data_IF_812849808048
#
_entry.id   IF_812849808048
#
_cell.length_a   1.000
_cell.length_b   1.000
_cell.length_c   1.000
_cell.angle_alpha   90.00
_cell.angle_beta   90.00
_cell.angle_gamma   90.00
#
_symmetry.space_group_name_H-M   'P 1'
#
loop_
_entity.id
_entity.type
_entity.pdbx_description
1 polymer ?
#
# COMPACT_ATOMS: atom_id res chain seq x y z
N UNK A 1 16.48 18.18 10.81
CA UNK A 1 15.02 18.78 10.38
C UNK A 1 13.92 18.36 10.66
N UNK A 2 12.92 19.47 11.06
CA UNK A 2 11.56 19.34 11.58
C UNK A 2 10.40 19.26 10.53
N UNK A 3 9.77 18.98 10.04
CA UNK A 3 8.46 19.33 9.55
C UNK A 3 7.17 18.94 9.56
N UNK A 4 6.15 19.67 9.50
CA UNK A 4 4.76 19.21 9.95
C UNK A 4 4.02 18.95 8.29
N UNK A 5 3.01 18.18 8.38
CA UNK A 5 2.32 17.89 7.01
C UNK A 5 1.03 17.30 7.49
N UNK A 6 -0.39 18.05 6.67
CA UNK A 6 -1.51 18.08 6.85
C UNK A 6 -1.98 17.76 5.52
N UNK A 7 -2.86 16.83 5.46
CA UNK A 7 -3.34 16.04 4.03
C UNK A 7 -4.76 16.02 4.26
N UNK A 8 -5.78 16.59 3.57
CA UNK A 8 -7.52 17.01 3.87
C UNK A 8 -7.71 16.58 2.05
N UNK A 9 -8.74 15.86 1.83
CA UNK A 9 -9.39 15.37 1.25
C UNK A 9 -10.51 15.52 1.61
N UNK A 10 -11.72 16.00 0.32
CA UNK A 10 -12.83 16.12 0.92
C UNK A 10 -13.46 15.92 -0.70
N UNK A 11 -14.46 14.73 -1.07
CA UNK A 11 -14.78 14.63 -2.64
C UNK A 11 -15.97 14.34 -2.82
N UNK A 12 -16.83 14.94 -3.69
CA UNK A 12 -18.35 15.03 -3.48
C UNK A 12 -18.71 14.64 -4.81
N UNK A 13 -19.65 13.79 -5.11
CA UNK A 13 -19.90 12.70 -6.61
C UNK A 13 -21.31 12.99 -6.41
N UNK A 14 -22.05 13.79 -6.99
CA UNK A 14 -23.77 13.69 -7.83
C UNK A 14 -23.77 13.09 -9.16
N UNK A 15 -24.64 12.01 -8.87
CA UNK A 15 -24.83 10.68 -10.20
C UNK A 15 -26.28 11.08 -10.57
N UNK A 16 -26.41 11.81 -11.23
CA UNK A 16 -27.93 11.61 -11.57
C UNK A 16 -28.68 10.64 -13.28
N UNK A 17 -29.14 9.94 -12.96
CA UNK A 17 -29.54 9.20 -14.34
C UNK A 17 -30.89 8.98 -14.42
N UNK A 18 -31.26 8.86 -15.74
CA UNK A 18 -32.69 9.29 -16.18
C UNK A 18 -32.98 8.46 -16.98
N UNK A 19 -34.36 7.45 -16.88
CA UNK A 19 -33.96 6.10 -17.31
C UNK A 19 -34.93 5.94 -18.73
N UNK A 20 -35.56 7.72 -18.83
CA UNK A 20 -36.07 7.66 -20.12
C UNK A 20 -35.91 9.06 -20.47
N UNK A 21 -34.43 9.17 -21.61
CA UNK A 21 -34.35 11.06 -21.74
C UNK A 21 -34.90 11.65 -22.21
N UNK A 22 -35.10 12.56 -21.95
CA UNK A 22 -36.25 13.64 -23.09
C UNK A 22 -35.49 13.72 -24.26
N UNK A 23 -36.09 14.44 -25.47
CA UNK A 23 -35.49 14.16 -26.53
C UNK A 23 -34.92 15.32 -26.54
N UNK A 24 -35.22 16.82 -25.73
CA UNK A 24 -34.88 17.87 -25.55
C UNK A 24 -34.04 18.38 -24.87
N UNK A 25 -33.13 17.25 -24.02
CA UNK A 25 -32.28 17.63 -22.63
C UNK A 25 -30.54 17.23 -23.50
N UNK A 26 -30.08 18.62 -23.56
CA UNK A 26 -28.36 18.69 -23.42
C UNK A 26 -27.42 18.33 -22.90
N UNK A 27 -28.09 17.60 -21.62
CA UNK A 27 -27.22 16.94 -21.14
C UNK A 27 -27.59 18.19 -19.48
N UNK A 28 -28.53 19.31 -19.33
CA UNK A 28 -28.26 20.12 -18.42
C UNK A 28 -30.24 18.97 -17.84
N UNK A 29 -30.25 18.58 -17.16
CA UNK A 29 -31.25 18.40 -17.02
C UNK A 29 -31.59 19.24 -15.37
N UNK A 30 -32.14 20.03 -14.72
CA UNK A 30 -32.39 20.65 -13.87
C UNK A 30 -33.44 20.87 -13.47
N UNK A 31 -34.66 20.21 -14.26
CA UNK A 31 -36.06 20.13 -13.75
C UNK A 31 -36.64 19.20 -14.62
N UNK A 32 -36.63 17.75 -14.19
CA UNK A 32 -37.86 16.85 -14.35
C UNK A 32 -38.84 17.32 -13.73
N UNK A 33 -39.78 16.94 -14.20
CA UNK A 33 -40.88 16.68 -13.17
C UNK A 33 -40.85 15.75 -12.35
N UNK A 34 -40.90 15.05 -11.63
CA UNK A 34 -40.77 13.72 -10.69
C UNK A 34 -42.19 13.16 -10.37
N UNK A 35 -43.48 13.40 -11.11
CA UNK A 35 -44.97 13.52 -11.11
C UNK A 35 -45.14 12.69 -12.10
N UNK A 36 -44.46 12.98 -13.26
CA UNK A 36 -44.61 12.39 -14.55
C UNK A 36 -45.02 11.06 -15.27
N UNK A 37 -45.80 10.05 -15.13
CA UNK A 37 -45.72 8.78 -15.42
C UNK A 37 -44.67 8.33 -16.23
N UNK A 38 -44.35 7.50 -16.05
CA UNK A 38 -42.99 6.84 -16.64
C UNK A 38 -41.47 7.05 -16.88
N UNK A 39 -41.35 8.19 -15.52
CA UNK A 39 -40.05 8.87 -15.84
C UNK A 39 -39.71 8.39 -14.12
N UNK A 40 -38.65 7.43 -14.17
CA UNK A 40 -37.19 7.08 -13.17
C UNK A 40 -36.30 7.74 -13.07
N UNK A 41 -36.19 8.94 -12.24
CA UNK A 41 -35.01 9.36 -11.88
C UNK A 41 -34.26 9.05 -10.68
N UNK A 42 -32.99 8.48 -10.66
CA UNK A 42 -31.98 7.91 -9.69
C UNK A 42 -30.47 9.33 -9.44
N UNK A 43 -30.60 9.57 -8.51
CA UNK A 43 -29.92 10.36 -7.72
C UNK A 43 -29.14 10.32 -6.56
N UNK A 44 -27.68 10.33 -6.94
CA UNK A 44 -26.97 9.05 -6.30
C UNK A 44 -25.87 10.24 -5.74
N UNK A 45 -25.99 10.69 -4.44
CA UNK A 45 -25.04 11.46 -3.56
C UNK A 45 -23.99 10.95 -2.34
N UNK A 46 -22.53 10.86 -3.12
CA UNK A 46 -21.44 9.97 -2.33
C UNK A 46 -20.24 10.86 -2.24
N UNK A 47 -20.29 11.38 -0.65
CA UNK A 47 -19.20 12.11 0.00
C UNK A 47 -18.15 11.44 0.57
N UNK A 48 -17.16 11.59 0.37
CA UNK A 48 -15.47 11.21 1.11
C UNK A 48 -14.86 12.26 1.79
N UNK A 49 -15.18 11.90 2.94
CA UNK A 49 -13.48 12.90 3.65
C UNK A 49 -12.75 12.14 4.27
N UNK A 50 -10.72 12.59 3.65
CA UNK A 50 -9.94 11.87 4.96
C UNK A 50 -8.75 12.60 5.04
N UNK A 51 -8.39 12.67 6.32
CA UNK A 51 -7.22 13.66 6.85
C UNK A 51 -6.16 12.75 7.15
N UNK A 52 -5.19 13.24 6.79
CA UNK A 52 -3.45 12.73 7.38
C UNK A 52 -3.03 14.09 8.11
N UNK A 53 -2.65 13.49 9.21
CA UNK A 53 -1.43 14.73 10.03
C UNK A 53 0.07 13.92 9.93
N UNK A 54 1.23 14.70 10.18
CA UNK A 54 2.15 14.09 9.74
C UNK A 54 3.21 14.83 10.90
N UNK A 55 4.12 14.07 11.54
CA UNK A 55 5.26 14.65 11.96
C UNK A 55 6.38 14.06 11.74
N UNK A 56 7.38 15.12 11.42
CA UNK A 56 8.54 14.03 10.78
C UNK A 56 10.15 14.85 11.42
N UNK A 57 10.63 14.11 11.73
CA UNK A 57 12.34 14.34 12.59
C UNK A 57 13.12 14.27 11.78
N UNK A 58 14.06 14.03 11.33
CA UNK A 58 15.50 14.01 10.59
C UNK A 58 16.89 14.58 11.26
N UNK A 59 17.44 13.43 11.61
CA UNK A 59 18.68 13.82 12.28
C UNK A 59 20.05 13.26 11.47
N UNK A 60 21.10 13.91 10.73
CA UNK A 60 22.12 13.46 9.74
C UNK A 60 23.19 13.71 10.83
N UNK A 61 24.49 12.94 11.05
CA UNK A 61 25.73 12.70 11.10
C UNK A 61 26.82 12.42 10.39
N UNK A 62 27.48 12.73 10.09
CA UNK A 62 28.82 12.93 9.78
C UNK A 62 30.14 13.22 10.38
N UNK A 63 30.98 12.08 10.30
CA UNK A 63 32.11 12.04 11.26
C UNK A 63 33.16 11.90 10.23
N UNK A 64 34.06 12.78 10.03
CA UNK A 64 35.05 13.04 8.96
C UNK A 64 35.28 12.73 7.79
N UNK A 65 33.76 13.04 7.09
CA UNK A 65 33.29 12.21 5.55
C UNK A 65 33.17 11.11 5.20
N UNK A 66 33.18 10.44 6.56
CA UNK A 66 33.73 8.38 6.14
C UNK A 66 32.63 7.88 7.21
N UNK A 67 32.26 8.23 8.61
CA UNK A 67 31.29 7.69 9.41
C UNK A 67 29.94 8.51 8.66
N UNK A 68 28.97 8.02 8.19
CA UNK A 68 27.55 8.23 7.93
C UNK A 68 26.51 8.20 8.54
N UNK A 69 25.64 8.55 9.32
CA UNK A 69 24.48 8.46 10.63
C UNK A 69 23.05 9.06 10.05
N UNK A 70 22.43 8.26 9.49
CA UNK A 70 20.77 9.20 9.80
C UNK A 70 20.11 8.56 10.68
N UNK A 71 19.10 9.55 10.93
CA UNK A 71 17.80 8.82 11.94
C UNK A 71 16.92 9.83 11.22
N UNK A 72 15.49 9.24 11.12
CA UNK A 72 14.50 9.84 11.08
C UNK A 72 13.46 9.15 11.70
N UNK A 73 13.00 10.07 12.27
CA UNK A 73 11.26 9.34 12.58
C UNK A 73 9.84 9.73 11.97
N UNK A 74 9.47 9.74 11.57
CA UNK A 74 7.64 9.88 11.33
C UNK A 74 6.78 9.20 12.12
N UNK A 75 6.06 10.24 12.50
CA UNK A 75 4.19 9.79 13.65
C UNK A 75 3.40 10.32 12.47
N UNK A 76 2.81 9.55 11.94
CA UNK A 76 1.58 9.81 11.27
C UNK A 76 0.21 9.45 11.67
N UNK A 77 -1.16 9.80 11.72
CA UNK A 77 -2.24 9.93 11.88
C UNK A 77 -2.77 10.02 10.75
N UNK A 78 -4.25 9.29 10.80
CA UNK A 78 -5.12 8.70 9.71
C UNK A 78 -6.54 8.82 10.36
N UNK A 79 -7.34 9.39 9.72
CA UNK A 79 -8.72 9.72 10.05
C UNK A 79 -9.80 8.29 9.71
N UNK A 80 -9.04 7.51 8.99
CA UNK A 80 -9.61 6.38 8.29
C UNK A 80 -9.37 5.29 10.06
N UNK A 81 -8.61 5.13 10.54
CA UNK A 81 -8.79 4.07 11.76
C UNK A 81 -9.83 4.65 12.62
N UNK A 82 -9.56 3.90 13.90
CA UNK A 82 -10.34 4.18 15.01
C UNK A 82 -9.62 5.20 16.25
N UNK A 83 -10.05 6.04 16.99
CA UNK A 83 -9.46 7.26 17.67
C UNK A 83 -8.01 6.77 18.32
N UNK A 84 -8.12 4.85 18.47
CA UNK A 84 -7.28 4.36 19.19
C UNK A 84 -5.79 3.96 18.62
N UNK A 85 -6.29 3.96 17.48
CA UNK A 85 -5.40 3.40 16.41
C UNK A 85 -4.94 4.42 15.24
N UNK A 86 -5.10 6.33 15.62
CA UNK A 86 -4.97 6.95 14.59
C UNK A 86 -3.63 7.32 14.40
N UNK A 87 -2.77 6.76 15.27
CA UNK A 87 -1.15 6.79 14.97
C UNK A 87 -0.23 5.87 15.08
N UNK A 88 0.48 6.26 13.90
CA UNK A 88 1.34 5.08 13.55
C UNK A 88 2.94 5.79 13.96
N UNK A 89 4.09 4.74 14.20
CA UNK A 89 5.19 5.70 14.54
C UNK A 89 5.73 4.85 13.45
N UNK A 90 6.82 5.53 12.83
CA UNK A 90 7.69 4.47 11.53
C UNK A 90 8.76 5.14 11.63
N UNK A 91 10.32 4.38 12.81
CA UNK A 91 11.41 5.01 12.73
C UNK A 91 11.90 4.36 11.67
N UNK A 92 13.07 5.15 11.24
CA UNK A 92 14.53 4.31 10.12
C UNK A 92 15.78 5.28 10.79
N UNK A 93 16.27 4.35 10.38
CA UNK A 93 17.91 4.78 10.40
C UNK A 93 18.84 4.18 8.73
N UNK A 94 20.25 4.72 8.74
CA UNK A 94 20.76 4.46 7.69
C UNK A 94 22.26 4.30 8.16
N UNK A 95 23.34 3.55 8.24
CA UNK A 95 24.44 3.97 8.39
C UNK A 95 25.51 3.92 6.79
N UNK A 96 26.40 4.34 7.19
CA UNK A 96 27.35 4.40 5.79
C UNK A 96 29.00 4.65 6.28
N UNK A 97 29.82 3.73 5.49
CA UNK A 97 31.25 3.93 6.19
C UNK A 97 31.97 3.41 4.40
N UNK A 98 32.69 4.91 4.46
CA UNK A 98 33.51 5.29 3.34
C UNK A 98 34.94 4.81 3.64
N UNK A 99 35.14 3.62 3.25
CA UNK A 99 36.48 2.61 3.60
C UNK A 99 37.69 3.35 2.82
N UNK A 100 37.18 3.75 0.90
CA UNK A 100 38.31 4.19 0.68
C UNK A 100 39.15 4.98 1.20
N UNK A 101 38.21 6.48 2.17
CA UNK A 101 39.31 7.59 3.08
C UNK A 101 39.64 6.81 4.25
N UNK A 102 40.09 5.93 4.50
CA UNK A 102 40.66 5.16 5.35
C UNK A 102 42.57 5.37 5.61
N UNK A 103 42.78 5.11 6.44
CA UNK A 103 44.09 5.86 6.64
C UNK A 103 44.89 4.29 5.78
N UNK A 104 44.65 3.38 6.48
CA UNK A 104 44.98 2.11 5.80
C UNK A 104 44.85 1.78 4.28
N UNK A 105 44.20 2.42 3.84
CA UNK A 105 43.25 1.82 2.24
C UNK A 105 44.39 2.27 1.57
N UNK A 106 44.84 1.23 0.71
CA UNK A 106 45.79 1.81 -0.50
C UNK A 106 45.25 1.54 -2.04
N UNK A 107 44.80 2.51 -2.30
CA UNK A 107 44.06 2.96 -3.59
C UNK A 107 45.18 2.16 -4.72
N UNK A 108 46.25 2.81 -5.08
CA UNK A 108 47.25 2.43 -5.53
C UNK A 108 47.22 0.56 -6.19
N UNK A 109 47.19 -0.14 -4.90
CA UNK A 109 47.40 -1.35 -4.90
C UNK A 109 46.16 -2.12 -5.11
N UNK A 110 45.25 -1.57 -4.50
CA UNK A 110 43.35 -2.35 -4.86
C UNK A 110 43.05 -1.69 -6.04
N UNK A 111 43.50 -0.76 -6.95
CA UNK A 111 42.84 -0.12 -7.61
C UNK A 111 41.35 0.37 -7.76
N UNK A 112 40.70 0.65 -6.78
CA UNK A 112 39.56 1.18 -6.21
C UNK A 112 39.71 2.11 -5.94
N UNK A 113 39.13 3.13 -6.08
CA UNK A 113 39.11 4.77 -5.68
C UNK A 113 38.00 5.02 -5.20
N UNK A 114 37.05 4.46 -5.12
CA UNK A 114 36.17 4.64 -4.03
C UNK A 114 35.07 3.36 -3.51
N UNK A 115 35.45 3.30 -2.19
CA UNK A 115 34.59 1.81 -1.49
C UNK A 115 33.60 2.68 -0.53
N UNK A 116 32.28 2.34 -0.43
CA UNK A 116 31.09 2.49 0.60
C UNK A 116 30.61 1.26 1.23
N UNK A 117 30.44 0.61 1.93
CA UNK A 117 29.29 -0.02 2.30
C UNK A 117 28.41 1.03 3.12
N UNK A 118 27.00 0.71 3.07
CA UNK A 118 26.01 1.51 3.50
C UNK A 118 24.70 0.32 4.09
N UNK A 119 24.04 0.41 4.88
CA UNK A 119 23.12 -0.41 5.65
C UNK A 119 21.96 0.58 5.93
N UNK A 120 21.03 0.12 5.55
CA UNK A 120 19.48 0.78 6.26
C UNK A 120 18.36 -0.23 6.64
N UNK A 121 17.66 0.36 8.11
CA UNK A 121 16.51 -0.11 8.15
C UNK A 121 15.83 0.71 8.78
N UNK A 122 14.36 0.45 8.29
CA UNK A 122 13.22 1.40 8.87
C UNK A 122 11.83 0.79 8.63
N UNK A 123 10.90 1.46 9.37
CA UNK A 123 9.65 0.61 8.81
C UNK A 123 8.65 1.61 8.89
N UNK A 124 8.12 1.07 7.72
CA UNK A 124 7.10 1.76 6.66
C UNK A 124 5.73 1.93 7.47
N UNK A 125 4.25 2.49 7.56
CA UNK A 125 3.42 2.28 7.21
C UNK A 125 2.46 2.69 6.20
N UNK A 126 1.12 2.05 6.02
CA UNK A 126 0.26 2.34 4.95
C UNK A 126 -0.97 2.00 5.48
N UNK A 127 -2.14 3.03 5.08
CA UNK A 127 -3.50 3.10 5.61
C UNK A 127 -4.60 3.16 4.38
N UNK A 128 -3.98 1.82 3.75
CA UNK A 128 -4.51 0.98 2.98
C UNK A 128 -6.14 0.63 3.17
N UNK A 129 -6.43 1.07 4.04
CA UNK A 129 -8.02 0.61 4.25
C UNK A 129 -9.45 1.57 4.06
N UNK A 130 -10.50 1.01 3.63
CA UNK A 130 -11.53 1.64 3.58
C UNK A 130 -12.16 2.34 5.47
N UNK A 131 -12.19 3.90 4.73
CA UNK A 131 -12.90 4.37 6.03
C UNK A 131 -14.07 3.71 6.90
N UNK A 132 -14.09 3.95 8.35
CA UNK A 132 -15.23 3.58 8.91
C UNK A 132 -15.77 1.96 9.23
N UNK A 133 -14.36 1.31 8.63
CA UNK A 133 -14.49 -0.35 9.18
C UNK A 133 -14.91 -0.49 10.19
N UNK A 134 -14.09 0.02 11.60
CA UNK A 134 -14.33 -0.07 12.74
C UNK A 134 -15.81 0.11 13.44
N UNK A 135 -16.21 1.09 12.49
CA UNK A 135 -17.56 1.55 13.08
C UNK A 135 -18.99 0.98 12.40
N UNK A 136 -20.22 0.99 13.21
CA UNK A 136 -21.24 0.14 12.66
C UNK A 136 -22.12 1.01 11.75
N UNK A 137 -22.13 0.29 10.54
CA UNK A 137 -23.09 1.67 9.46
C UNK A 137 -24.18 0.53 9.49
N UNK A 138 -25.16 1.29 8.88
CA UNK A 138 -26.73 1.15 8.86
C UNK A 138 -26.80 1.41 7.14
N UNK A 139 -27.46 0.57 6.76
CA UNK A 139 -28.28 0.95 5.49
C UNK A 139 -29.44 0.78 5.26
N UNK A 140 -30.14 2.05 4.57
CA UNK A 140 -31.62 2.07 4.54
C UNK A 140 -32.10 1.69 3.31
N UNK A 141 -32.85 0.75 3.33
CA UNK A 141 -33.79 0.33 2.22
C UNK A 141 -35.65 0.61 2.01
N UNK A 142 -35.38 1.71 1.31
CA UNK A 142 -36.46 2.28 0.92
C UNK A 142 -37.90 1.18 0.88
N UNK A 143 -37.45 0.18 -0.01
CA UNK A 143 -38.53 -0.61 -1.05
C UNK A 143 -38.72 -2.19 -0.35
N UNK A 144 -38.34 -2.42 1.16
CA UNK A 144 -37.96 -3.49 1.38
C UNK A 144 -38.63 -4.14 2.95
N UNK A 145 -39.34 -3.15 3.66
CA UNK A 145 -40.07 -3.02 4.91
C UNK A 145 -41.31 -3.84 4.84
N UNK A 146 -42.09 -4.23 6.40
CA UNK A 146 -42.92 -5.21 6.18
C UNK A 146 -44.30 -3.85 5.31
N UNK A 147 -44.87 -4.77 4.84
CA UNK A 147 -45.96 -4.39 4.14
C UNK A 147 -47.72 -3.84 5.12
N UNK A 148 -47.77 -3.00 5.33
CA UNK A 148 -49.31 -2.28 6.10
C UNK A 148 -50.05 -1.97 5.31
N UNK A 149 -51.46 -2.53 5.23
CA UNK A 149 -52.55 -2.78 4.67
C UNK A 149 -52.70 -3.22 3.31
N UNK A 150 -53.81 -3.11 2.75
CA UNK A 150 -54.35 -4.38 1.98
C UNK A 150 -54.36 -3.70 0.48
N UNK A 151 -53.46 -2.84 0.05
CA UNK A 151 -52.53 -2.47 -1.52
C UNK A 151 -51.28 -2.61 -1.50
N UNK A 152 -50.85 -3.69 -2.02
CA UNK A 152 -49.28 -4.24 -2.16
C UNK A 152 -47.94 -3.79 -2.60
N UNK A 153 -48.27 -2.07 -3.76
CA UNK A 153 -47.61 -1.99 -4.48
C UNK A 153 -47.05 -0.49 -4.12
N UNK A 154 -47.50 0.24 -3.23
CA UNK A 154 -46.80 1.84 -3.22
C UNK A 154 -46.83 1.87 -1.63
N UNK A 155 -47.42 1.06 -0.53
CA UNK A 155 -47.23 1.14 0.60
C UNK A 155 -45.89 0.34 1.69
N UNK A 156 -44.67 0.22 0.90
CA UNK A 156 -43.74 -0.83 1.41
C UNK A 156 -42.97 0.50 2.45
N UNK A 157 -43.05 -0.15 3.75
CA UNK A 157 -42.25 0.93 4.68
C UNK A 157 -40.67 0.43 4.63
N UNK A 158 -39.66 1.46 4.59
CA UNK A 158 -38.19 1.48 4.64
C UNK A 158 -37.88 0.05 6.05
N UNK A 159 -36.73 -0.12 5.52
CA UNK A 159 -36.12 -1.14 6.87
C UNK A 159 -34.56 -0.47 6.79
N UNK A 160 -34.44 -0.70 7.93
CA UNK A 160 -32.80 -0.57 8.26
C UNK A 160 -31.93 -1.95 8.34
N UNK A 161 -30.98 -2.34 7.30
CA UNK A 161 -29.99 -3.30 7.30
C UNK A 161 -28.50 -2.91 7.98
N UNK A 162 -28.07 -4.38 8.39
CA UNK A 162 -26.65 -3.99 9.09
C UNK A 162 -25.91 -4.36 7.50
N UNK A 163 -24.64 -4.21 7.33
CA UNK A 163 -23.69 -4.57 6.26
C UNK A 163 -23.91 -6.06 6.39
N UNK A 164 -23.28 -6.60 5.34
CA UNK A 164 -22.84 -8.21 5.62
C UNK A 164 -21.93 -8.61 6.13
N UNK A 165 -20.85 -6.93 6.54
CA UNK A 165 -19.42 -7.15 7.10
C UNK A 165 -19.49 -6.91 7.92
N UNK A 166 -18.74 -7.69 9.44
CA UNK A 166 -18.63 -7.14 10.69
C UNK A 166 -17.78 -6.12 10.38
N UNK A 167 -18.06 -5.63 11.58
CA UNK A 167 -16.92 -4.32 12.19
C UNK A 167 -15.66 -4.41 12.98
N UNK A 168 -14.20 -3.96 12.73
CA UNK A 168 -13.43 -4.31 13.02
C UNK A 168 -13.00 -2.58 14.30
N UNK A 169 -12.94 -2.98 15.48
CA UNK A 169 -12.54 -2.00 15.90
C UNK A 169 -10.68 -1.43 15.72
N UNK A 170 -10.34 -2.58 15.93
CA UNK A 170 -9.07 -3.05 15.92
C UNK A 170 -8.16 -3.16 14.67
N UNK A 171 -8.50 -2.53 13.36
CA UNK A 171 -8.23 -2.34 12.05
C UNK A 171 -6.94 -0.48 12.83
N UNK A 172 -5.74 -1.39 12.20
CA UNK A 172 -4.51 -0.57 12.48
C UNK A 172 -3.59 -0.46 11.11
N UNK A 173 -2.65 0.57 11.18
CA UNK A 173 -2.03 0.62 10.47
C UNK A 173 -0.88 -0.73 9.64
N UNK A 174 -0.76 -0.87 8.56
CA UNK A 174 0.26 -2.06 8.02
C UNK A 174 1.53 -1.66 8.22
N UNK A 175 2.04 -2.67 8.45
CA UNK A 175 3.72 -2.16 8.58
C UNK A 175 5.13 -2.94 7.72
N UNK A 176 5.34 -2.17 6.98
CA UNK A 176 6.67 -3.44 6.06
C UNK A 176 7.78 -2.50 6.76
N UNK A 177 8.79 -3.96 7.47
CA UNK A 177 10.11 -3.50 7.70
C UNK A 177 10.83 -3.67 6.92
N UNK A 178 11.36 -2.80 6.56
CA UNK A 178 12.53 -3.18 5.28
C UNK A 178 14.25 -3.10 5.84
N UNK A 179 14.70 -3.74 4.86
CA UNK A 179 16.32 -4.00 5.04
C UNK A 179 17.25 -3.93 4.13
N UNK A 180 18.16 -2.72 3.75
CA UNK A 180 18.96 -2.72 2.56
C UNK A 180 20.62 -2.69 2.93
N UNK A 181 21.23 -3.29 2.43
CA UNK A 181 22.85 -3.31 2.26
C UNK A 181 22.96 -3.17 1.04
N UNK A 182 24.16 -2.44 0.71
CA UNK A 182 24.60 -1.99 0.01
C UNK A 182 26.04 -1.26 -0.15
N UNK A 183 26.47 -2.03 -1.56
CA UNK A 183 28.19 -1.85 -1.47
C UNK A 183 28.65 -0.80 -2.62
N UNK A 184 28.94 0.05 -2.53
CA UNK A 184 29.29 1.31 -3.87
C UNK A 184 30.45 1.56 -3.94
N UNK A 185 30.92 1.62 -5.45
CA UNK A 185 32.47 0.92 -5.69
C UNK A 185 32.81 1.84 -7.10
N UNK A 186 33.55 2.60 -7.45
CA UNK A 186 34.46 2.89 -8.12
C UNK A 186 35.79 2.82 -8.18
N UNK A 187 36.31 2.20 -9.86
CA UNK A 187 37.68 1.79 -10.07
C UNK A 187 38.24 2.68 -11.23
N UNK A 188 39.53 2.50 -12.00
CA UNK A 188 40.17 3.16 -12.65
C UNK A 188 39.93 4.49 -12.87
N UNK A 189 40.53 5.28 -12.22
CA UNK A 189 40.28 6.71 -12.17
C UNK A 189 38.91 7.09 -12.31
N UNK A 190 37.96 6.39 -11.38
CA UNK A 190 36.69 6.61 -11.52
C UNK A 190 35.72 6.60 -12.66
N UNK A 191 36.35 5.51 -13.76
CA UNK A 191 35.57 5.56 -15.13
C UNK A 191 35.01 4.52 -15.01
N UNK A 192 35.05 3.40 -13.99
CA UNK A 192 33.69 2.31 -13.73
C UNK A 192 32.95 2.42 -12.26
N UNK A 193 31.96 2.39 -12.38
CA UNK A 193 31.47 2.41 -10.83
C UNK A 193 30.55 1.12 -11.22
N UNK A 194 30.24 0.89 -9.84
CA UNK A 194 29.40 -0.54 -9.40
C UNK A 194 28.51 -0.15 -8.21
N UNK A 195 27.16 -0.57 -8.31
CA UNK A 195 26.46 -0.78 -6.68
C UNK A 195 25.62 -1.86 -6.96
N UNK A 196 26.05 -2.55 -5.70
CA UNK A 196 25.22 -3.18 -4.98
C UNK A 196 24.61 -3.85 -4.00
N UNK A 197 23.49 -3.42 -4.34
CA UNK A 197 22.04 -3.75 -3.16
C UNK A 197 21.90 -5.04 -2.72
N UNK A 198 21.36 -5.74 -1.98
CA UNK A 198 20.57 -6.76 -0.60
C UNK A 198 19.65 -6.01 -0.31
N UNK A 199 17.92 -6.18 -0.36
CA UNK A 199 16.71 -5.64 -0.15
C UNK A 199 15.98 -7.18 0.36
N UNK A 200 15.44 -7.18 1.69
CA UNK A 200 14.95 -7.80 2.54
C UNK A 200 13.68 -7.24 3.23
N UNK A 201 12.43 -7.25 2.37
CA UNK A 201 11.23 -6.18 3.29
C UNK A 201 10.41 -7.51 3.97
N UNK A 202 9.82 -6.87 4.92
CA UNK A 202 9.02 -7.90 5.41
C UNK A 202 7.45 -7.30 5.83
N UNK A 203 6.59 -7.57 5.01
CA UNK A 203 5.23 -6.82 5.29
C UNK A 203 4.92 -8.00 6.51
N UNK A 204 4.02 -7.12 7.22
CA UNK A 204 3.85 -7.67 8.42
C UNK A 204 2.25 -6.78 9.18
N UNK A 205 1.48 -7.29 9.70
CA UNK A 205 -0.32 -7.37 10.24
C UNK A 205 -0.61 -6.44 8.79
N UNK A 206 -0.43 -6.50 7.61
CA UNK A 206 -1.14 -6.19 6.41
C UNK A 206 -2.80 -6.54 6.25
N UNK A 207 -3.64 -5.30 6.17
CA UNK A 207 -4.66 -5.50 6.29
C UNK A 207 -5.25 -6.60 5.29
N UNK A 208 -6.14 -7.65 5.38
CA UNK A 208 -6.41 -8.67 4.59
C UNK A 208 -8.12 -9.08 5.08
N UNK A 209 -8.84 -9.51 4.10
CA UNK A 209 -10.35 -9.94 4.20
C UNK A 209 -10.17 -11.43 4.04
N UNK A 210 -10.87 -12.01 4.57
CA UNK A 210 -11.11 -13.63 4.88
C UNK A 210 -11.50 -13.66 3.92
N UNK A 211 -11.36 -14.41 2.42
CA UNK A 211 -11.49 -15.19 1.12
C UNK A 211 -11.93 -16.11 1.76
N UNK A 212 -13.05 -16.65 0.63
CA UNK A 212 -13.96 -17.78 0.83
C UNK A 212 -15.58 -17.87 1.45
N UNK A 213 -16.35 -18.34 0.89
CA UNK A 213 -17.77 -18.63 1.08
C UNK A 213 -17.70 -19.25 2.77
N UNK A 214 -16.64 -20.17 3.13
CA UNK A 214 -17.10 -21.53 4.13
C UNK A 214 -16.46 -20.31 5.97
N UNK A 215 -15.89 -19.51 5.73
CA UNK A 215 -15.93 -18.71 7.07
C UNK A 215 -16.55 -18.71 8.39
N UNK A 216 -17.71 -18.45 8.07
CA UNK A 216 -19.04 -18.95 8.94
C UNK A 216 -19.94 -19.39 8.06
N UNK A 217 -20.77 -20.21 8.68
CA UNK A 217 -22.42 -20.72 8.56
C UNK A 217 -23.47 -19.56 8.02
N UNK A 218 -23.48 -19.98 6.82
CA UNK A 218 -25.24 -18.76 6.65
C UNK A 218 -25.66 -18.32 7.68
N UNK A 219 -25.88 -19.22 8.23
CA UNK A 219 -26.78 -19.18 9.20
C UNK A 219 -26.68 -18.09 10.62
N UNK A 220 -25.29 -17.52 10.85
CA UNK A 220 -24.71 -16.35 11.24
C UNK A 220 -24.99 -15.11 10.83
N UNK A 221 -25.14 -15.29 9.19
CA UNK A 221 -25.40 -13.74 8.74
C UNK A 221 -25.03 -12.49 8.47
N UNK A 222 -24.13 -12.96 9.12
CA UNK A 222 -22.30 -11.88 8.99
C UNK A 222 -21.39 -12.26 8.01
N UNK A 223 -20.68 -11.76 7.44
CA UNK A 223 -19.22 -11.87 7.34
C UNK A 223 -18.14 -11.57 8.15
N UNK A 224 -17.28 -12.40 8.10
CA UNK A 224 -15.76 -11.73 9.08
C UNK A 224 -15.51 -10.25 8.79
N UNK A 225 -14.87 -9.45 9.81
CA UNK A 225 -15.02 -8.25 9.34
C UNK A 225 -13.02 -8.70 8.89
N UNK A 226 -12.47 -7.37 8.18
CA UNK A 226 -11.01 -7.58 7.56
C UNK A 226 -10.15 -7.42 8.98
N UNK A 227 -9.37 -7.52 8.97
CA UNK A 227 -8.27 -7.76 9.62
C UNK A 227 -6.95 -7.67 9.38
N UNK A 228 -5.84 -7.16 10.16
CA UNK A 228 -4.70 -6.86 9.84
C UNK A 228 -3.88 -8.38 10.15
N UNK A 229 -3.81 -8.96 9.10
CA UNK A 229 -3.15 -10.51 9.34
C UNK A 229 -2.25 -10.72 8.33
N UNK A 230 -2.59 -10.15 7.21
CA UNK A 230 -1.53 -10.19 6.08
C UNK A 230 -0.21 -10.66 6.33
N UNK A 231 0.71 -11.42 5.57
CA UNK A 231 2.25 -11.70 5.85
C UNK A 231 2.65 -11.86 4.26
N UNK A 232 4.00 -11.00 3.77
CA UNK A 232 4.57 -11.37 2.56
C UNK A 232 6.10 -10.55 3.10
N UNK A 233 6.81 -11.57 2.48
CA UNK A 233 8.22 -11.33 2.41
C UNK A 233 8.81 -10.72 1.25
N UNK A 234 9.46 -9.95 0.77
CA UNK A 234 9.79 -9.69 -0.28
C UNK A 234 11.57 -9.31 -0.34
N UNK A 235 12.18 -10.02 -1.30
CA UNK A 235 13.64 -10.01 -1.15
C UNK A 235 14.29 -9.53 -2.62
N UNK A 236 15.35 -9.37 -2.59
CA UNK A 236 16.00 -9.09 -4.17
C UNK A 236 17.34 -8.67 -3.96
N UNK A 237 18.48 -8.65 -5.26
CA UNK A 237 19.25 -8.36 -5.37
C UNK A 237 19.60 -7.37 -6.87
N UNK A 238 19.88 -6.32 -6.68
CA UNK A 238 20.21 -5.07 -7.59
C UNK A 238 21.63 -4.52 -7.88
N UNK A 239 22.15 -4.67 -9.11
CA UNK A 239 23.47 -4.08 -9.66
C UNK A 239 23.21 -3.51 -10.67
N UNK A 240 23.89 -2.35 -10.61
CA UNK A 240 24.08 -1.38 -11.41
C UNK A 240 25.60 -1.14 -11.74
N UNK A 241 25.96 -1.30 -12.98
CA UNK A 241 27.67 -1.15 -13.61
C UNK A 241 27.64 0.56 -14.34
N UNK A 242 28.39 1.47 -14.27
CA UNK A 242 28.39 2.44 -14.72
C UNK A 242 29.73 2.35 -15.73
N UNK A 243 30.01 2.99 -16.84
CA UNK A 243 31.61 3.12 -17.45
C UNK A 243 30.76 4.84 -18.38
N UNK A 244 32.07 5.27 -17.60
CA UNK A 244 32.24 6.41 -18.38
C UNK A 244 33.60 6.65 -19.29
N UNK A 245 33.98 7.15 -19.99
CA UNK A 245 35.01 7.82 -20.62
C UNK A 245 35.17 8.65 -21.72
N UNK A 246 36.48 9.07 -22.46
CA UNK A 246 36.35 10.15 -23.18
C UNK A 246 37.09 9.63 -23.92
N UNK A 247 36.41 10.35 -25.88
CA UNK A 247 37.30 9.67 -27.22
C UNK A 247 37.95 11.38 -27.64
N UNK A 248 39.36 10.82 -27.77
CA UNK A 248 39.90 12.51 -27.99
C UNK A 248 39.92 13.54 -27.18
N UNK A 249 39.53 15.14 -27.30
CA UNK A 249 39.06 16.53 -25.94
C UNK A 249 38.30 16.79 -26.21
N UNK A 250 36.76 16.40 -27.00
CA UNK A 250 35.84 17.12 -27.09
C UNK A 250 34.67 16.12 -27.12
N UNK A 251 34.82 14.65 -26.86
CA UNK A 251 33.62 13.68 -26.61
C UNK A 251 33.89 12.88 -25.71
N UNK A 252 32.66 12.86 -24.89
CA UNK A 252 32.66 11.97 -23.23
C UNK A 252 31.72 11.21 -23.83
N UNK A 253 31.77 10.00 -23.41
CA UNK A 253 30.56 9.09 -23.03
C UNK A 253 30.50 8.34 -22.10
N UNK A 254 29.51 7.79 -21.43
CA UNK A 254 28.89 7.14 -20.71
C UNK A 254 28.00 5.65 -21.14
N UNK A 255 27.92 4.67 -20.11
CA UNK A 255 27.20 3.39 -20.69
C UNK A 255 26.86 2.61 -19.26
N UNK A 256 25.22 2.38 -18.46
CA UNK A 256 25.18 2.02 -17.83
C UNK A 256 23.91 0.86 -17.99
N UNK A 257 24.03 -0.03 -16.98
CA UNK A 257 23.70 -1.69 -17.18
C UNK A 257 23.31 -2.09 -15.56
N UNK A 258 22.13 -1.83 -15.57
CA UNK A 258 21.30 -2.30 -14.48
C UNK A 258 20.53 -3.61 -14.81
N UNK A 259 21.03 -3.87 -13.59
CA UNK A 259 20.19 -5.47 -13.49
C UNK A 259 19.97 -5.69 -12.02
N UNK A 260 18.59 -6.60 -12.37
CA UNK A 260 18.47 -7.07 -10.58
C UNK A 260 17.20 -8.50 -10.90
N UNK A 261 17.35 -9.24 -9.47
CA UNK A 261 16.48 -10.25 -9.40
C UNK A 261 15.99 -9.61 -8.24
N UNK A 262 14.29 -10.05 -8.31
CA UNK A 262 13.62 -10.12 -7.00
C UNK A 262 12.44 -11.13 -6.96
N UNK A 263 12.06 -11.97 -5.76
CA UNK A 263 11.21 -12.42 -5.51
C UNK A 263 10.38 -12.04 -4.36
N UNK A 264 8.97 -12.47 -3.99
CA UNK A 264 8.15 -12.87 -2.73
C UNK A 264 7.80 -13.76 -2.16
N UNK A 265 8.00 -14.00 -1.31
CA UNK A 265 6.84 -14.80 -0.30
C UNK A 265 6.15 -14.56 0.39
N UNK A 266 4.57 -14.97 -0.09
CA UNK A 266 3.34 -14.61 1.22
C UNK A 266 3.29 -15.62 2.11
N UNK A 267 3.68 -15.46 3.37
CA UNK A 267 3.62 -16.15 4.65
C UNK A 267 1.95 -16.29 5.07
N UNK A 268 1.31 -15.27 4.50
CA UNK A 268 -0.22 -15.58 5.34
C UNK A 268 -1.25 -14.85 4.61
N UNK A 269 -2.28 -15.14 3.95
CA UNK A 269 -2.94 -14.42 3.32
C UNK A 269 -4.50 -14.47 3.69
N UNK A 270 -4.80 -15.41 4.43
CA UNK A 270 -6.24 -15.31 5.11
C UNK A 270 -6.71 -16.08 4.35
N UNK A 271 -6.49 -16.57 3.31
CA UNK A 271 -7.37 -17.24 2.49
C UNK A 271 -7.63 -19.32 3.55
N UNK A 272 -8.61 -18.95 3.38
CA UNK A 272 -9.28 -20.18 4.18
C UNK A 272 -9.35 -21.47 2.81
N UNK A 273 -8.35 -22.45 2.68
CA UNK A 273 -8.27 -23.27 1.51
C UNK A 273 -9.07 -24.19 1.71
N UNK A 274 -10.54 -24.01 0.42
CA UNK A 274 -11.69 -25.23 0.84
C UNK A 274 -10.59 -26.81 0.74
N UNK A 275 -9.45 -26.74 0.24
CA UNK A 275 -8.52 -27.83 0.55
C UNK A 275 -7.52 -27.59 0.92
N UNK A 276 -6.39 -28.63 1.43
CA UNK A 276 -5.35 -28.21 2.07
C UNK A 276 -4.09 -28.11 0.45
N UNK A 277 -4.51 -28.35 -0.46
CA UNK A 277 -3.85 -28.08 -1.35
C UNK A 277 -3.48 -26.73 -2.04
N UNK A 278 -5.10 -25.96 -1.93
CA UNK A 278 -4.70 -24.53 -1.89
C UNK A 278 -3.95 -23.26 -1.18
N UNK A 279 -3.67 -23.97 0.48
CA UNK A 279 -2.95 -23.72 1.17
C UNK A 279 -1.76 -23.58 0.95
N UNK A 280 -1.34 -24.98 0.74
CA UNK A 280 0.18 -25.56 0.06
C UNK A 280 0.29 -24.64 -0.98
N UNK A 281 -0.33 -24.78 -1.97
CA UNK A 281 -0.35 -23.49 -2.99
C UNK A 281 0.10 -22.02 -2.64
N UNK A 282 -0.77 -21.21 -2.33
CA UNK A 282 -0.61 -19.75 -1.60
C UNK A 282 0.36 -19.10 -0.40
N UNK A 283 0.01 -19.86 0.51
CA UNK A 283 1.30 -19.64 2.12
C UNK A 283 2.37 -20.36 1.44
N UNK A 284 3.57 -19.44 2.14
CA UNK A 284 4.75 -20.02 1.73
C UNK A 284 5.13 -19.98 0.49
N UNK A 285 4.79 -19.47 -0.44
CA UNK A 285 4.83 -19.49 -2.08
C UNK A 285 5.12 -18.24 -2.87
N UNK A 286 5.81 -18.01 -3.72
CA UNK A 286 5.73 -16.47 -4.36
C UNK A 286 4.65 -16.42 -5.12
N UNK A 287 4.17 -14.82 -5.38
CA UNK A 287 2.49 -14.96 -6.32
C UNK A 287 2.96 -15.23 -7.61
N UNK A 288 4.16 -15.22 -7.85
CA UNK A 288 4.61 -15.26 -9.47
C UNK A 288 4.13 -16.68 -9.99
N UNK A 289 4.21 -17.75 -9.04
CA UNK A 289 4.45 -19.40 -9.17
C UNK A 289 3.09 -19.72 -9.92
N UNK A 290 3.64 -20.32 -10.94
CA UNK A 290 2.53 -20.57 -11.83
C UNK A 290 2.17 -22.44 -11.53
N UNK A 291 0.51 -22.69 -10.93
CA UNK A 291 0.49 -23.68 -10.36
C UNK A 291 -0.56 -24.22 -11.50
N UNK A 292 -0.05 -26.09 -11.23
CA UNK A 292 -0.99 -26.72 -11.90
C UNK A 292 -0.89 -28.48 -11.08
N UNK A 293 -1.97 -29.51 -11.75
CA UNK A 293 -1.97 -30.35 -11.14
C UNK A 293 -0.74 -31.20 -12.36
N UNK A 294 0.28 -32.01 -11.52
CA UNK A 294 0.55 -33.15 -12.34
C UNK A 294 -0.06 -34.25 -12.72
N UNK A 295 0.04 -34.19 -14.32
CA UNK A 295 -0.72 -35.75 -14.82
C UNK A 295 0.55 -36.20 -14.68
N UNK A 296 0.15 -37.62 -13.77
CA UNK A 296 0.79 -39.28 -13.53
C UNK A 296 0.08 -40.18 -14.37
#
# INVERSE_FOLDING_TARGET
MFSIEKAESEWEDLNGSLTDPLPFTDGQSSSVDSNAEGFAQTVTFNRSESGMLSYVGRVNYSYDDKYLFEFMLRSDASAKFAPQNYWGMFPSWSAGWVISDEKWFDKDKTKIDFLKIRGSFGILGKDNVNAWLWTQLYTRNPDKGPIFGTNSSTNTSATIRMPKQGVNPDVHWDKTYKTNFGIDMAFLKNRMSANLDFYYDMGREMFASHQGTSYYPNTVGIQPAPENFGEVDTYGVELSLGWKDKIGKDMSYWVKLTTGYNDNKIRETGWKAAYDFDKLVRNERSDRGLWGYECI
#
